data_IF_877451890940
#
_entry.id   IF_877451890940
#
_cell.length_a   1.000
_cell.length_b   1.000
_cell.length_c   1.000
_cell.angle_alpha   90.00
_cell.angle_beta   90.00
_cell.angle_gamma   90.00
#
_symmetry.space_group_name_H-M   'P 1'
#
loop_
_entity.id
_entity.type
_entity.pdbx_description
1 polymer ?
#
# COMPACT_ATOMS: atom_id res chain seq x y z
N UNK A 1 -6.19 5.02 -9.28
CA UNK A 1 -4.66 4.68 -8.13
C UNK A 1 -4.11 4.44 -8.79
N UNK A 2 -2.75 4.64 -8.70
CA UNK A 2 -1.42 4.60 -9.11
C UNK A 2 -0.53 4.63 -7.73
N UNK A 3 0.50 3.30 -7.78
CA UNK A 3 1.57 3.10 -6.69
C UNK A 3 2.83 3.43 -7.58
N UNK A 4 3.55 4.04 -7.28
CA UNK A 4 4.94 4.34 -7.44
C UNK A 4 5.92 4.16 -6.24
N UNK A 5 6.90 3.21 -6.83
CA UNK A 5 8.31 3.29 -5.96
C UNK A 5 9.19 4.34 -6.17
N UNK A 6 10.34 5.25 -5.46
CA UNK A 6 10.42 6.46 -5.59
C UNK A 6 11.75 5.64 -5.52
N UNK A 7 13.06 6.50 -5.75
CA UNK A 7 14.59 6.57 -5.45
C UNK A 7 14.41 6.94 -3.76
N UNK A 8 15.31 6.38 -2.88
CA UNK A 8 15.47 6.60 -1.50
C UNK A 8 14.26 5.95 -0.34
N UNK A 9 13.86 4.48 -1.03
CA UNK A 9 12.94 3.69 -0.26
C UNK A 9 11.71 4.61 0.13
N UNK A 10 10.94 5.17 -1.04
CA UNK A 10 9.13 5.52 -0.40
C UNK A 10 8.25 5.36 -1.80
N UNK A 11 7.37 5.01 -0.75
CA UNK A 11 6.01 4.43 -1.69
C UNK A 11 5.56 5.93 -1.89
N UNK A 12 4.87 5.98 -3.19
CA UNK A 12 3.99 7.30 -3.34
C UNK A 12 3.01 5.80 -3.50
N UNK A 13 1.60 6.72 -2.96
CA UNK A 13 0.05 6.41 -3.28
C UNK A 13 -0.34 8.01 -4.56
N UNK A 14 -0.83 7.60 -4.74
CA UNK A 14 -1.19 8.64 -5.91
C UNK A 14 -3.30 8.26 -5.99
N UNK A 15 -3.87 8.64 -5.51
CA UNK A 15 -5.02 8.71 -5.40
C UNK A 15 -5.77 10.24 -6.47
N UNK A 16 -7.18 10.20 -7.25
CA UNK A 16 -7.68 11.26 -7.84
C UNK A 16 -8.12 12.56 -6.67
N UNK A 17 -7.76 12.66 -5.45
CA UNK A 17 -8.05 13.20 -4.41
C UNK A 17 -6.82 13.83 -3.77
N UNK A 18 -5.89 12.92 -3.61
CA UNK A 18 -4.42 13.45 -2.77
C UNK A 18 -3.07 12.64 -3.16
N UNK A 19 -2.08 12.95 -3.17
CA UNK A 19 -0.57 11.48 -2.97
C UNK A 19 -0.02 12.02 -1.73
N UNK A 20 0.26 10.46 -1.24
CA UNK A 20 1.17 10.71 0.24
C UNK A 20 1.61 9.84 -0.35
N UNK A 21 3.21 10.16 0.25
CA UNK A 21 4.58 9.15 0.17
C UNK A 21 4.75 8.84 1.65
N UNK A 22 5.19 7.69 1.70
CA UNK A 22 5.35 6.81 2.92
C UNK A 22 6.76 6.35 2.85
N UNK A 23 7.47 6.30 3.54
CA UNK A 23 8.67 5.71 4.02
C UNK A 23 8.46 4.22 4.17
N UNK A 24 9.17 3.59 3.22
CA UNK A 24 9.02 1.69 3.49
C UNK A 24 9.73 1.87 4.38
N UNK A 25 10.23 2.05 5.64
CA UNK A 25 11.02 1.61 6.54
C UNK A 25 9.94 1.63 7.99
N UNK A 26 8.66 2.87 7.57
CA UNK A 26 8.03 2.76 8.90
C UNK A 26 6.83 1.97 7.89
N UNK A 27 6.84 1.08 7.11
CA UNK A 27 5.85 0.70 6.75
C UNK A 27 5.77 -1.07 7.51
N UNK A 28 4.72 -1.40 8.56
CA UNK A 28 5.21 -2.96 8.86
C UNK A 28 4.09 -3.85 8.12
N UNK A 29 2.89 -3.65 7.41
CA UNK A 29 2.14 -4.07 6.23
C UNK A 29 1.63 -3.47 5.55
N UNK A 30 1.54 -4.03 4.18
CA UNK A 30 0.58 -3.64 3.24
C UNK A 30 -0.23 -4.59 2.66
N UNK A 31 -1.04 -3.96 2.51
CA UNK A 31 -2.52 -4.98 1.77
C UNK A 31 -3.91 -4.59 1.01
N UNK A 32 -4.46 -4.98 0.33
CA UNK A 32 -5.27 -4.50 -0.42
C UNK A 32 -6.72 -5.55 0.71
N UNK A 33 -7.62 -4.61 1.62
CA UNK A 33 -9.10 -4.56 2.02
C UNK A 33 -10.11 -4.65 1.05
N UNK A 34 -11.15 -4.76 2.13
CA UNK A 34 -12.46 -4.24 1.86
C UNK A 34 -13.72 -4.25 2.44
N UNK A 35 -14.50 -3.62 2.22
CA UNK A 35 -15.48 -3.59 3.02
C UNK A 35 -17.18 -4.00 2.08
N UNK A 36 -18.05 -4.35 2.81
CA UNK A 36 -19.20 -4.24 1.99
C UNK A 36 -19.94 -3.37 2.50
N UNK A 37 -21.00 -2.85 2.17
CA UNK A 37 -22.16 -2.10 2.84
C UNK A 37 -23.19 -2.46 1.95
N UNK A 38 -24.68 -3.11 2.37
CA UNK A 38 -25.27 -3.73 1.50
C UNK A 38 -25.08 -4.90 0.43
N UNK A 39 -25.15 -4.41 -0.60
CA UNK A 39 -24.50 -5.01 -2.09
C UNK A 39 -23.10 -5.01 -2.55
N UNK A 40 -22.87 -3.60 -1.91
CA UNK A 40 -21.26 -2.80 -2.63
C UNK A 40 -20.16 -3.12 -2.06
N UNK A 41 -19.36 -3.77 -2.63
CA UNK A 41 -18.05 -4.31 -1.96
C UNK A 41 -16.86 -2.77 -2.51
N UNK A 42 -16.56 -2.12 -1.26
CA UNK A 42 -16.07 -1.02 -1.73
C UNK A 42 -14.23 -1.57 -1.40
N UNK A 43 -13.06 -1.24 -1.92
CA UNK A 43 -11.86 -1.64 -2.25
C UNK A 43 -10.78 -0.55 -1.59
N UNK A 44 -9.97 -0.70 -0.78
CA UNK A 44 -9.09 -0.02 -0.08
C UNK A 44 -7.69 -0.89 0.09
N UNK A 45 -6.67 0.04 -0.16
CA UNK A 45 -5.32 -0.23 -0.22
C UNK A 45 -4.89 0.56 1.48
N UNK A 46 -4.55 -0.34 2.31
CA UNK A 46 -4.40 -0.41 4.02
C UNK A 46 -2.72 -0.78 3.86
N UNK A 47 -2.12 0.43 4.78
CA UNK A 47 -0.92 0.92 4.87
C UNK A 47 -1.22 0.70 6.55
N UNK A 48 -0.67 -0.11 7.04
CA UNK A 48 -0.05 -0.52 8.57
C UNK A 48 1.16 -0.02 9.09
N UNK A 49 1.48 1.20 9.87
CA UNK A 49 2.82 2.00 9.77
C UNK A 49 3.44 1.21 11.04
N UNK A 50 4.55 0.90 11.52
CA UNK A 50 5.47 0.51 12.89
C UNK A 50 4.88 1.39 13.68
N UNK A 51 4.16 2.49 14.01
CA UNK A 51 3.57 3.38 14.85
C UNK A 51 2.17 3.10 15.32
N UNK A 52 1.56 1.86 15.01
CA UNK A 52 0.36 1.53 14.91
C UNK A 52 -0.97 2.38 13.47
N UNK A 53 -0.41 3.24 13.30
CA UNK A 53 -1.59 3.87 12.35
C UNK A 53 -1.93 3.31 10.89
N UNK A 54 -3.10 2.83 11.09
CA UNK A 54 -3.20 2.40 9.26
C UNK A 54 -4.11 3.56 8.57
N UNK A 55 -3.36 3.62 7.43
CA UNK A 55 -3.92 4.51 6.60
C UNK A 55 -4.76 3.58 5.28
N UNK A 56 -5.58 4.19 4.86
CA UNK A 56 -6.72 3.64 4.19
C UNK A 56 -7.05 4.72 3.02
N UNK A 57 -6.56 3.88 2.03
CA UNK A 57 -6.77 5.08 0.38
C UNK A 57 -7.86 3.92 -0.25
N UNK A 58 -9.15 4.57 -1.12
CA UNK A 58 -9.95 3.67 -1.59
C UNK A 58 -9.87 3.71 -2.50
N UNK A 59 -10.10 2.95 -3.77
CA UNK A 59 -9.81 2.79 -4.93
C UNK A 59 -11.24 2.02 -5.55
N UNK A 60 -10.90 2.11 -7.14
CA UNK A 60 -12.13 1.00 -7.66
C UNK A 60 -11.83 -0.33 -8.30
N UNK A 61 -12.83 -1.20 -7.68
CA UNK A 61 -12.70 -2.61 -8.19
C UNK A 61 -12.32 -3.04 -9.79
N UNK A 62 -12.62 -2.34 -10.12
CA UNK A 62 -11.45 -1.95 -12.26
C UNK A 62 -9.98 -2.22 -11.73
N UNK A 63 -9.05 -1.49 -10.87
CA UNK A 63 -7.96 -1.67 -10.41
C UNK A 63 -7.27 -2.31 -9.58
N UNK A 64 -8.35 -3.53 -9.20
CA UNK A 64 -8.34 -4.31 -8.05
C UNK A 64 -6.65 -4.97 -8.16
N UNK A 65 -6.90 -6.02 -9.59
CA UNK A 65 -5.92 -6.82 -9.45
C UNK A 65 -4.30 -6.07 -10.09
N UNK A 66 -4.31 -5.34 -10.79
CA UNK A 66 -3.51 -4.24 -10.83
C UNK A 66 -2.99 -3.77 -9.75
N UNK A 67 -3.62 -3.42 -8.89
CA UNK A 67 -3.35 -2.97 -7.20
C UNK A 67 -2.54 -4.32 -6.48
N UNK A 68 -3.31 -5.31 -6.34
CA UNK A 68 -3.01 -6.41 -5.85
C UNK A 68 -1.30 -7.09 -6.55
N UNK A 69 -1.29 -6.74 -7.82
CA UNK A 69 0.78 -6.86 -8.42
C UNK A 69 1.23 -5.71 -7.62
N UNK A 70 0.98 -4.61 -7.64
CA UNK A 70 1.90 -3.60 -7.17
C UNK A 70 2.25 -3.65 -5.74
N UNK A 71 1.06 -3.82 -5.08
CA UNK A 71 1.36 -4.51 -3.62
C UNK A 71 1.88 -5.94 -3.05
N UNK A 72 2.39 -6.25 -3.90
CA UNK A 72 3.12 -7.80 -3.75
C UNK A 72 4.28 -7.47 -4.26
N UNK A 73 4.63 -6.89 -5.66
CA UNK A 73 6.29 -6.04 -5.79
C UNK A 73 6.35 -5.33 -4.82
N UNK A 74 5.90 -4.34 -3.85
CA UNK A 74 6.10 -3.38 -2.46
C UNK A 74 6.49 -4.21 -1.93
N UNK A 75 5.69 -5.84 -1.35
CA UNK A 75 6.07 -6.95 -0.41
C UNK A 75 7.54 -7.36 -0.14
N UNK A 76 7.41 -7.51 -1.40
CA UNK A 76 8.84 -8.15 -2.05
C UNK A 76 10.29 -6.82 -1.64
N UNK A 77 10.01 -6.21 -1.84
CA UNK A 77 10.66 -4.57 -1.76
C UNK A 77 11.09 -4.56 0.15
N UNK A 78 10.21 -4.37 0.52
CA UNK A 78 10.37 -4.23 1.76
C UNK A 78 10.94 -5.62 2.54
N UNK A 79 10.52 -6.75 2.28
CA UNK A 79 10.84 -7.70 2.64
C UNK A 79 12.77 -7.95 2.98
N UNK A 80 13.16 -7.61 1.48
CA UNK A 80 14.44 -7.53 1.10
C UNK A 80 15.16 -6.47 1.56
N UNK A 81 14.44 -5.14 1.81
CA UNK A 81 14.85 -4.29 2.63
C UNK A 81 15.44 -4.51 4.64
N UNK A 82 14.41 -5.30 4.80
CA UNK A 82 14.01 -5.88 6.03
C UNK A 82 15.26 -6.88 6.77
N UNK A 83 15.49 -7.80 5.60
CA UNK A 83 16.62 -8.88 5.71
C UNK A 83 18.07 -8.43 5.36
N UNK A 84 18.33 -7.12 4.48
CA UNK A 84 19.44 -6.12 4.66
C UNK A 84 19.76 -5.75 6.01
N UNK A 85 18.91 -5.36 6.07
CA UNK A 85 19.15 -4.39 7.88
C UNK A 85 19.49 -5.76 8.84
N UNK A 86 18.88 -6.74 8.57
CA UNK A 86 19.39 -7.60 9.68
C UNK A 86 20.38 -8.72 9.75
N UNK A 87 21.06 -8.78 8.54
CA UNK A 87 23.00 -9.23 8.53
C UNK A 87 23.95 -8.19 8.47
#
# INVERSE_FOLDING_TARGET
MKINYKEKSTVEIINFYNSKNISVNNIEKIYVGFKVFLFLKMYYLKIKTNEGEVLSFKFDKKNKDRIKKDVSKIRSIINWDKTLVNN
#
